data_IF_605699841084
#
_entry.id   IF_605699841084
#
_cell.length_a   1.000
_cell.length_b   1.000
_cell.length_c   1.000
_cell.angle_alpha   90.00
_cell.angle_beta   90.00
_cell.angle_gamma   90.00
#
_symmetry.space_group_name_H-M   'P 1'
#
loop_
_entity.id
_entity.type
_entity.pdbx_description
1 polymer ?
#
# COMPACT_ATOMS: atom_id res chain seq x y z
N UNK A 1 -14.11 -15.85 -77.41
CA UNK A 1 -13.71 -15.34 -75.72
C UNK A 1 -12.62 -14.21 -76.00
N UNK A 2 -13.33 -13.05 -76.29
CA UNK A 2 -12.05 -12.06 -76.86
C UNK A 2 -12.89 -10.66 -76.42
N UNK A 3 -14.05 -10.19 -75.43
CA UNK A 3 -14.67 -9.64 -75.17
C UNK A 3 -14.84 -9.69 -73.56
N UNK A 4 -14.36 -10.10 -72.73
CA UNK A 4 -14.47 -10.19 -71.31
C UNK A 4 -13.07 -9.78 -70.59
N UNK A 5 -11.75 -9.79 -71.02
CA UNK A 5 -10.75 -9.76 -70.46
C UNK A 5 -10.92 -7.64 -70.64
N UNK A 6 -11.41 -7.32 -72.18
CA UNK A 6 -10.90 -5.86 -72.09
C UNK A 6 -12.03 -5.46 -71.37
N UNK A 7 -13.04 -5.70 -71.23
CA UNK A 7 -13.87 -5.03 -69.48
C UNK A 7 -13.85 -5.33 -68.54
N UNK A 8 -12.98 -6.70 -68.18
CA UNK A 8 -12.64 -6.61 -66.75
C UNK A 8 -11.22 -5.87 -66.77
N UNK A 9 -10.50 -5.83 -67.40
CA UNK A 9 -9.50 -4.76 -67.63
C UNK A 9 -10.06 -3.47 -67.64
N UNK A 10 -11.28 -2.49 -68.19
CA UNK A 10 -11.58 -1.12 -68.09
C UNK A 10 -12.10 -1.12 -66.76
N UNK A 11 -12.80 -2.00 -66.17
CA UNK A 11 -13.53 -1.72 -64.72
C UNK A 11 -12.36 -1.99 -63.99
N UNK A 12 -11.55 -2.19 -63.91
CA UNK A 12 -10.40 -2.54 -62.56
C UNK A 12 -9.67 -1.09 -62.90
N UNK A 13 -9.11 -0.59 -63.85
CA UNK A 13 -8.63 0.58 -64.05
C UNK A 13 -9.33 1.84 -64.10
N UNK A 14 -10.74 2.12 -63.93
CA UNK A 14 -11.43 3.13 -64.10
C UNK A 14 -11.57 3.76 -63.06
N UNK A 15 -10.57 5.04 -62.50
CA UNK A 15 -10.62 6.25 -61.70
C UNK A 15 -11.22 6.92 -62.14
N UNK A 16 -13.13 6.91 -61.64
CA UNK A 16 -13.58 8.51 -61.42
C UNK A 16 -13.35 8.92 -60.40
N UNK A 17 -13.19 10.70 -60.91
CA UNK A 17 -12.54 11.46 -59.78
C UNK A 17 -13.82 12.73 -59.99
N UNK A 18 -14.50 13.38 -58.93
CA UNK A 18 -15.38 13.99 -58.89
C UNK A 18 -14.59 15.25 -59.49
N UNK A 19 -15.49 15.83 -60.68
CA UNK A 19 -15.86 16.52 -61.30
C UNK A 19 -15.58 18.11 -60.21
N UNK A 20 -15.14 18.63 -59.78
CA UNK A 20 -14.38 19.85 -59.49
C UNK A 20 -15.07 21.05 -59.95
N UNK A 21 -16.15 21.67 -59.53
CA UNK A 21 -16.57 23.10 -60.11
C UNK A 21 -15.90 24.41 -59.18
N UNK A 22 -15.01 25.11 -60.06
CA UNK A 22 -14.08 26.25 -59.12
C UNK A 22 -15.06 27.45 -59.55
N UNK A 23 -16.02 27.62 -58.48
CA UNK A 23 -16.48 29.01 -58.04
C UNK A 23 -15.87 30.11 -58.04
N UNK A 24 -15.44 30.78 -58.56
CA UNK A 24 -14.19 32.23 -58.60
C UNK A 24 -15.25 32.89 -57.88
N UNK A 25 -15.58 33.09 -56.37
CA UNK A 25 -16.27 34.14 -55.68
C UNK A 25 -15.11 34.46 -54.05
N UNK A 26 -15.02 36.25 -54.10
CA UNK A 26 -14.06 36.31 -53.23
C UNK A 26 -14.50 36.10 -51.69
N UNK A 27 -15.90 36.05 -51.56
CA UNK A 27 -16.71 35.65 -50.19
C UNK A 27 -16.77 34.15 -49.56
N UNK A 28 -17.10 33.34 -51.09
CA UNK A 28 -16.63 31.78 -50.56
C UNK A 28 -15.16 31.22 -50.62
N UNK A 29 -14.52 31.83 -51.00
CA UNK A 29 -13.49 31.44 -51.01
C UNK A 29 -12.26 32.40 -49.96
N UNK A 30 -13.00 33.10 -49.38
CA UNK A 30 -12.20 33.60 -48.22
C UNK A 30 -13.47 33.24 -46.78
N UNK A 31 -14.17 32.52 -46.73
CA UNK A 31 -14.85 31.74 -45.83
C UNK A 31 -14.24 30.55 -46.00
N UNK A 32 -13.69 29.78 -46.98
CA UNK A 32 -13.25 28.57 -47.21
C UNK A 32 -11.69 28.31 -46.16
N UNK A 33 -10.90 29.71 -46.83
CA UNK A 33 -9.94 29.93 -46.11
C UNK A 33 -9.76 30.15 -45.03
N UNK A 34 -10.58 30.66 -44.23
CA UNK A 34 -10.89 31.22 -42.32
C UNK A 34 -11.36 29.56 -41.98
N UNK A 35 -12.46 28.64 -42.54
CA UNK A 35 -12.24 27.33 -41.90
C UNK A 35 -11.32 26.59 -41.90
N UNK A 36 -10.49 26.58 -43.34
CA UNK A 36 -9.24 25.46 -43.15
C UNK A 36 -8.48 25.97 -42.12
N UNK A 37 -8.05 27.44 -41.98
CA UNK A 37 -7.43 27.83 -40.96
C UNK A 37 -7.40 27.88 -39.80
N UNK A 38 -8.86 27.71 -39.72
CA UNK A 38 -9.10 27.66 -37.93
C UNK A 38 -9.13 26.07 -37.81
N UNK A 39 -9.33 25.19 -38.59
CA UNK A 39 -9.12 23.22 -38.54
C UNK A 39 -7.55 23.45 -38.38
N UNK A 40 -6.83 24.08 -39.36
CA UNK A 40 -5.42 23.53 -38.54
C UNK A 40 -4.77 24.19 -37.37
N UNK A 41 -4.99 25.59 -37.25
CA UNK A 41 -4.99 26.29 -36.01
C UNK A 41 -5.29 25.30 -34.40
N UNK A 42 -6.51 24.64 -35.00
CA UNK A 42 -7.20 23.73 -33.63
C UNK A 42 -6.24 22.34 -33.85
N UNK A 43 -5.45 21.90 -35.04
CA UNK A 43 -4.82 20.64 -34.98
C UNK A 43 -3.48 20.98 -34.38
N UNK A 44 -2.67 22.11 -34.21
CA UNK A 44 -1.67 22.60 -34.56
C UNK A 44 -1.35 22.71 -32.93
N UNK A 45 -2.55 23.58 -32.09
CA UNK A 45 -2.30 24.06 -30.60
C UNK A 45 -2.85 23.28 -29.95
N UNK A 46 -3.97 22.21 -30.28
CA UNK A 46 -4.63 21.22 -29.09
C UNK A 46 -3.90 19.94 -29.18
N UNK A 47 -3.81 19.63 -30.84
CA UNK A 47 -3.49 17.78 -30.84
C UNK A 47 -2.03 17.87 -30.71
N UNK A 48 -1.30 18.72 -31.35
CA UNK A 48 -0.22 18.85 -31.18
C UNK A 48 0.91 19.71 -29.68
N UNK A 49 0.68 20.97 -29.81
CA UNK A 49 1.39 21.37 -28.49
C UNK A 49 0.44 21.03 -27.44
N UNK A 50 -0.98 20.70 -27.14
CA UNK A 50 -1.19 20.90 -25.97
C UNK A 50 -1.65 19.38 -25.04
N UNK A 51 -2.32 18.69 -26.08
CA UNK A 51 -2.10 16.75 -25.77
C UNK A 51 -0.72 16.42 -26.10
N UNK A 52 0.37 16.89 -27.00
CA UNK A 52 1.54 16.48 -27.36
C UNK A 52 1.41 15.19 -27.88
N UNK A 53 0.67 15.09 -29.41
CA UNK A 53 0.19 14.13 -30.04
C UNK A 53 1.32 14.07 -30.67
N UNK A 54 2.38 14.19 -30.93
CA UNK A 54 3.70 13.45 -31.36
C UNK A 54 4.81 12.78 -30.35
N UNK A 55 4.31 12.57 -29.50
CA UNK A 55 4.83 11.74 -27.98
C UNK A 55 4.33 10.72 -28.20
N UNK A 56 4.70 9.45 -28.13
CA UNK A 56 4.45 8.19 -27.26
C UNK A 56 4.30 8.36 -25.59
N UNK A 57 3.47 7.95 -25.02
CA UNK A 57 3.07 7.93 -23.34
C UNK A 57 3.09 6.84 -23.06
N UNK A 58 3.99 6.29 -22.48
CA UNK A 58 3.98 5.10 -21.64
C UNK A 58 3.19 5.28 -20.01
N UNK A 59 2.89 3.85 -19.85
CA UNK A 59 2.07 3.91 -18.32
C UNK A 59 3.64 3.50 -17.46
N UNK A 60 4.39 4.28 -16.98
CA UNK A 60 5.36 4.15 -15.88
C UNK A 60 4.81 2.99 -14.94
N UNK A 61 5.35 1.43 -14.59
CA UNK A 61 5.53 0.84 -13.75
C UNK A 61 7.00 1.32 -12.56
N UNK A 62 6.18 1.74 -11.35
CA UNK A 62 7.35 2.29 -10.43
C UNK A 62 7.33 0.95 -9.54
N UNK A 63 8.89 0.76 -8.99
CA UNK A 63 8.90 -0.30 -7.89
C UNK A 63 9.67 0.15 -7.05
N UNK A 64 9.20 -0.04 -5.69
CA UNK A 64 9.95 0.76 -4.43
C UNK A 64 10.32 -0.60 -3.53
N UNK A 65 11.79 -0.17 -3.23
CA UNK A 65 12.80 -0.86 -2.39
C UNK A 65 13.13 -0.06 -1.15
N UNK A 66 12.79 -0.57 -0.15
CA UNK A 66 12.65 0.05 1.36
C UNK A 66 13.76 -0.55 1.34
N UNK A 67 14.56 0.17 2.81
CA UNK A 67 15.95 -0.40 3.31
C UNK A 67 16.10 0.20 4.73
N UNK A 68 15.80 -0.34 5.88
CA UNK A 68 16.07 0.53 7.03
C UNK A 68 17.54 0.15 7.75
N UNK A 69 17.94 0.45 8.42
CA UNK A 69 19.01 0.34 8.99
C UNK A 69 19.50 1.63 10.13
N UNK A 70 19.60 0.24 11.48
CA UNK A 70 19.40 0.95 12.72
C UNK A 70 19.89 -0.05 13.44
N UNK A 71 20.56 0.17 14.81
CA UNK A 71 20.90 -1.05 15.81
C UNK A 71 20.62 -0.32 16.91
N UNK A 72 20.16 -0.63 17.84
CA UNK A 72 19.65 0.03 19.38
C UNK A 72 19.56 -1.22 20.44
N UNK A 73 19.91 -0.85 21.21
CA UNK A 73 20.27 -1.58 22.74
C UNK A 73 19.23 -1.36 23.55
N UNK A 74 18.27 -2.62 24.28
CA UNK A 74 17.25 -2.31 25.36
C UNK A 74 18.06 -3.28 26.42
N UNK A 75 17.56 -2.29 27.93
CA UNK A 75 18.18 -3.09 29.03
C UNK A 75 16.84 -2.91 30.20
N UNK A 76 16.44 -4.08 29.56
CA UNK A 76 15.06 -3.77 30.76
C UNK A 76 15.09 -4.98 31.72
N UNK A 77 14.24 -5.03 32.84
CA UNK A 77 14.12 -6.12 33.78
C UNK A 77 13.81 -7.70 33.58
N UNK A 78 12.62 -6.97 32.46
CA UNK A 78 11.86 -8.37 31.78
C UNK A 78 12.94 -9.02 30.81
N UNK A 79 13.34 -8.31 29.29
CA UNK A 79 14.19 -8.72 28.50
C UNK A 79 15.64 -9.05 28.74
N UNK A 80 15.96 -8.24 29.54
CA UNK A 80 17.94 -8.61 29.81
C UNK A 80 18.26 -7.24 28.71
N UNK A 81 19.42 -7.76 28.67
CA UNK A 81 20.43 -6.86 27.58
C UNK A 81 20.06 -7.20 26.43
N UNK A 82 19.37 -7.13 25.87
CA UNK A 82 18.85 -7.54 24.21
C UNK A 82 19.29 -6.33 23.46
N UNK A 83 20.22 -6.72 22.11
CA UNK A 83 20.17 -5.90 20.63
C UNK A 83 18.81 -5.70 20.01
N UNK A 84 18.75 -4.95 19.22
CA UNK A 84 17.52 -5.65 18.00
C UNK A 84 18.16 -4.57 16.35
N UNK A 85 18.39 -5.42 16.07
CA UNK A 85 18.51 -5.18 14.39
C UNK A 85 17.53 -4.99 13.46
N UNK A 86 18.04 -4.72 12.34
CA UNK A 86 16.84 -4.91 11.26
C UNK A 86 15.71 -5.68 10.90
N UNK A 87 16.31 -7.22 11.41
CA UNK A 87 15.27 -8.13 11.09
C UNK A 87 14.84 -8.54 12.51
N UNK A 88 15.09 -7.82 13.06
CA UNK A 88 13.96 -8.21 14.66
C UNK A 88 12.83 -6.92 14.58
N UNK A 89 12.92 -5.69 14.00
CA UNK A 89 12.31 -4.35 14.28
C UNK A 89 11.47 -4.78 12.97
N UNK A 90 11.47 -5.27 11.52
CA UNK A 90 10.86 -4.92 10.26
C UNK A 90 10.18 -6.20 10.06
N UNK A 91 9.10 -6.02 10.04
CA UNK A 91 8.09 -7.11 10.27
C UNK A 91 6.70 -6.82 9.06
N UNK A 92 6.73 -7.43 7.46
CA UNK A 92 7.01 -8.29 6.95
C UNK A 92 9.06 -7.46 6.70
N UNK A 93 10.22 -8.29 6.41
CA UNK A 93 11.51 -8.03 6.33
C UNK A 93 11.43 -7.84 4.70
N UNK A 94 10.10 -8.28 3.98
CA UNK A 94 10.11 -8.09 2.36
C UNK A 94 9.25 -7.55 1.38
N UNK A 95 8.40 -6.54 2.28
CA UNK A 95 7.00 -5.80 1.76
C UNK A 95 7.25 -4.76 0.89
N UNK A 96 6.83 -4.92 -0.18
CA UNK A 96 7.01 -4.28 -1.66
C UNK A 96 6.30 -2.57 -1.02
N UNK A 97 6.93 -1.84 -1.32
CA UNK A 97 6.09 -0.38 -1.59
C UNK A 97 5.78 -0.01 0.09
N UNK A 98 5.85 -0.96 1.33
CA UNK A 98 5.34 -0.46 2.31
C UNK A 98 6.48 -0.85 3.64
N UNK A 99 6.37 -0.53 4.95
CA UNK A 99 7.62 -0.52 5.65
C UNK A 99 7.28 -0.44 6.96
N UNK A 100 6.87 -1.55 7.88
CA UNK A 100 6.35 -1.52 9.41
C UNK A 100 7.98 -1.33 10.10
N UNK A 101 8.10 -0.48 11.11
CA UNK A 101 8.96 -0.55 11.83
C UNK A 101 8.21 -0.38 13.48
N UNK A 102 9.21 -1.57 14.21
CA UNK A 102 8.70 -1.44 15.52
C UNK A 102 8.92 -0.60 16.69
N UNK A 103 8.35 0.44 17.08
CA UNK A 103 8.82 1.34 18.35
C UNK A 103 8.46 0.81 19.82
N UNK A 104 7.40 0.13 20.21
CA UNK A 104 7.21 -0.11 21.25
C UNK A 104 6.47 -1.75 21.02
N UNK A 105 7.08 -2.34 21.97
CA UNK A 105 7.10 -3.72 22.33
C UNK A 105 6.10 -4.52 23.97
N UNK A 106 5.27 -4.94 23.95
CA UNK A 106 4.73 -5.65 25.09
C UNK A 106 5.14 -7.18 25.08
N UNK A 107 6.06 -7.83 25.95
CA UNK A 107 6.16 -9.28 25.70
C UNK A 107 6.13 -10.11 26.53
N UNK A 108 5.12 -10.78 26.67
CA UNK A 108 4.80 -11.83 28.10
C UNK A 108 5.63 -13.07 27.23
N UNK A 109 6.30 -13.42 28.33
CA UNK A 109 7.39 -14.59 28.26
C UNK A 109 6.79 -15.93 28.53
N UNK A 110 7.08 -17.13 28.04
CA UNK A 110 6.92 -18.50 28.33
C UNK A 110 5.28 -18.69 28.65
N UNK A 111 4.82 -18.22 27.45
CA UNK A 111 3.05 -18.90 27.17
C UNK A 111 3.46 -20.03 26.99
N UNK A 112 2.03 -20.75 27.50
CA UNK A 112 1.95 -22.24 27.51
C UNK A 112 0.54 -22.73 27.28
N UNK A 113 -0.04 -23.25 26.45
CA UNK A 113 -1.40 -23.35 26.42
C UNK A 113 -2.33 -24.43 27.53
N UNK A 114 -3.25 -23.52 28.48
CA UNK A 114 -3.44 -23.64 29.43
C UNK A 114 -4.75 -22.88 30.01
N UNK A 115 -4.88 -23.08 31.11
CA UNK A 115 -6.40 -22.39 31.87
C UNK A 115 -5.64 -21.35 32.76
N UNK A 116 -5.55 -20.14 32.59
CA UNK A 116 -5.74 -18.98 33.88
C UNK A 116 -6.81 -17.96 33.65
N UNK A 117 -6.65 -17.34 34.70
CA UNK A 117 -7.56 -16.10 34.96
C UNK A 117 -7.18 -15.12 33.93
N UNK A 118 -8.69 -14.42 33.48
CA UNK A 118 -8.55 -13.85 32.43
C UNK A 118 -7.87 -11.81 33.01
N UNK A 119 -7.30 -11.42 32.38
CA UNK A 119 -6.85 -9.70 32.84
C UNK A 119 -8.16 -9.04 33.42
N UNK A 120 -8.07 -8.11 34.15
CA UNK A 120 -9.46 -7.51 34.91
C UNK A 120 -9.71 -6.93 33.81
N UNK A 121 -10.75 -6.81 32.98
CA UNK A 121 -11.40 -5.38 32.74
C UNK A 121 -12.60 -5.43 33.14
N UNK A 122 -13.95 -4.82 32.97
CA UNK A 122 -14.97 -4.25 33.28
C UNK A 122 -15.83 -5.45 32.91
N UNK A 123 -15.38 -6.55 31.46
CA UNK A 123 -16.59 -7.53 31.37
C UNK A 123 -16.25 -8.70 31.86
N UNK A 124 -14.61 -8.53 32.38
CA UNK A 124 -14.24 -10.13 32.49
C UNK A 124 -14.12 -10.27 33.83
N UNK A 125 -14.56 -9.47 34.97
CA UNK A 125 -14.61 -9.02 36.50
C UNK A 125 -16.07 -10.23 36.47
N UNK A 126 -15.87 -11.33 37.63
CA UNK A 126 -16.46 -11.66 38.00
C UNK A 126 -17.48 -11.92 39.53
N UNK A 127 -18.16 -12.45 39.84
CA UNK A 127 -18.06 -12.65 41.31
C UNK A 127 -18.56 -14.19 41.50
N UNK A 128 -19.44 -14.62 40.43
CA UNK A 128 -19.88 -15.93 40.62
C UNK A 128 -19.89 -16.53 39.39
N UNK A 129 -19.71 -18.00 39.45
CA UNK A 129 -19.23 -18.91 38.15
C UNK A 129 -20.35 -18.88 37.02
N UNK A 130 -21.33 -18.70 37.47
CA UNK A 130 -22.76 -18.06 36.96
C UNK A 130 -22.65 -16.35 35.42
N UNK A 131 -21.29 -15.78 35.87
CA UNK A 131 -21.52 -14.72 35.50
C UNK A 131 -20.51 -15.15 34.37
N UNK A 132 -19.90 -15.79 34.05
CA UNK A 132 -18.95 -16.45 33.14
C UNK A 132 -19.57 -17.58 32.00
N UNK A 133 -20.12 -17.10 30.88
CA UNK A 133 -20.86 -18.22 30.12
C UNK A 133 -20.15 -19.11 29.91
N UNK A 134 -20.04 -20.25 29.94
CA UNK A 134 -19.09 -21.67 29.04
C UNK A 134 -19.05 -21.25 27.76
N UNK A 135 -17.96 -21.79 27.13
CA UNK A 135 -17.71 -21.30 25.56
C UNK A 135 -17.96 -20.16 25.07
N UNK A 136 -18.00 -18.92 25.33
CA UNK A 136 -18.04 -17.37 25.13
C UNK A 136 -16.52 -17.13 24.62
N UNK A 137 -16.89 -16.79 23.45
CA UNK A 137 -15.70 -16.08 23.06
C UNK A 137 -16.10 -14.47 22.41
N UNK A 138 -15.49 -13.75 23.41
CA UNK A 138 -15.70 -12.30 23.22
C UNK A 138 -14.70 -11.85 22.07
N UNK A 139 -15.05 -10.78 21.60
CA UNK A 139 -13.67 -10.20 21.00
C UNK A 139 -12.84 -9.48 21.44
N UNK A 140 -13.01 -9.00 23.03
CA UNK A 140 -12.21 -8.62 24.22
C UNK A 140 -11.65 -9.89 24.93
N UNK A 141 -12.23 -10.92 24.74
CA UNK A 141 -11.41 -11.85 25.58
C UNK A 141 -10.13 -12.67 24.75
N UNK A 142 -9.09 -12.63 25.75
CA UNK A 142 -8.07 -13.75 25.76
C UNK A 142 -8.24 -15.27 24.97
N UNK A 143 -9.42 -15.64 24.97
CA UNK A 143 -9.28 -17.32 25.02
C UNK A 143 -11.09 -17.62 25.10
N UNK A 144 -11.36 -18.68 25.20
CA UNK A 144 -12.37 -19.65 25.80
C UNK A 144 -12.92 -19.62 27.04
N UNK A 145 -13.83 -18.90 27.67
CA UNK A 145 -14.21 -19.37 28.95
C UNK A 145 -14.54 -20.38 29.17
N UNK A 146 -13.91 -21.13 30.71
CA UNK A 146 -14.39 -22.50 30.50
C UNK A 146 -15.24 -22.51 31.40
N UNK A 147 -15.83 -21.47 31.98
CA UNK A 147 -17.28 -20.99 32.94
C UNK A 147 -16.98 -21.07 34.06
N UNK A 148 -15.47 -20.81 34.93
CA UNK A 148 -15.43 -20.92 36.30
C UNK A 148 -15.01 -19.10 36.73
N UNK A 149 -15.15 -18.78 37.51
CA UNK A 149 -14.95 -17.53 38.61
C UNK A 149 -13.63 -18.09 39.27
N UNK A 150 -12.13 -17.20 38.77
CA UNK A 150 -11.27 -17.63 39.63
C UNK A 150 -10.42 -16.52 39.74
N UNK A 151 -9.79 -16.65 41.20
CA UNK A 151 -9.36 -15.68 42.04
C UNK A 151 -7.75 -14.84 40.92
N UNK A 152 -8.17 -13.79 40.39
CA UNK A 152 -6.96 -12.97 39.66
C UNK A 152 -6.22 -12.62 40.62
N UNK A 153 -5.96 -11.76 41.97
CA UNK A 153 -5.39 -11.53 42.96
C UNK A 153 -6.56 -11.62 44.06
N UNK A 154 -5.83 -11.59 45.35
CA UNK A 154 -6.31 -11.59 46.72
C UNK A 154 -7.98 -10.83 46.55
N UNK A 155 -8.32 -9.76 45.89
CA UNK A 155 -8.94 -9.14 45.87
C UNK A 155 -10.29 -9.28 44.69
N UNK A 156 -9.60 -9.73 44.06
CA UNK A 156 -10.03 -9.84 42.69
C UNK A 156 -10.28 -10.84 42.10
N UNK A 157 -11.63 -11.31 41.63
CA UNK A 157 -11.94 -12.46 40.62
C UNK A 157 -11.95 -12.23 39.09
N UNK A 158 -11.76 -13.04 38.11
CA UNK A 158 -11.98 -13.15 36.58
C UNK A 158 -12.41 -14.01 36.53
N UNK A 159 -12.83 -14.02 35.18
CA UNK A 159 -13.31 -15.90 34.21
C UNK A 159 -12.07 -16.54 34.10
N UNK A 160 -12.25 -17.86 33.93
CA UNK A 160 -11.33 -18.61 33.64
C UNK A 160 -11.69 -18.57 32.19
N UNK A 161 -10.10 -18.62 31.49
CA UNK A 161 -10.14 -18.93 30.08
C UNK A 161 -8.64 -19.80 29.76
N UNK A 162 -9.75 -20.72 28.75
CA UNK A 162 -8.38 -21.50 27.72
C UNK A 162 -7.68 -20.54 26.70
N UNK A 163 -6.75 -20.36 27.06
CA UNK A 163 -5.59 -19.59 26.37
C UNK A 163 -4.28 -19.93 26.32
N UNK A 164 -3.39 -18.90 25.78
CA UNK A 164 -1.96 -18.79 26.16
C UNK A 164 -1.59 -18.19 27.29
N UNK A 165 -1.35 -19.35 28.67
CA UNK A 165 -1.29 -18.85 29.82
C UNK A 165 0.32 -18.21 30.36
N UNK A 166 0.86 -17.05 30.86
CA UNK A 166 0.11 -16.06 31.27
C UNK A 166 -0.37 -15.25 30.34
N UNK A 167 -2.13 -14.99 29.99
CA UNK A 167 -2.47 -13.82 29.15
C UNK A 167 -1.85 -12.40 28.88
N UNK A 168 -1.44 -11.96 27.71
CA UNK A 168 -0.62 -10.81 27.55
C UNK A 168 -1.31 -9.41 28.21
N UNK A 169 -0.43 -9.11 29.15
CA UNK A 169 -0.87 -7.76 29.49
C UNK A 169 -1.18 -6.41 29.17
N UNK A 170 -1.37 -6.17 28.66
CA UNK A 170 -1.88 -4.81 27.76
C UNK A 170 -1.94 -3.26 28.91
N UNK A 171 -2.24 -3.88 29.69
CA UNK A 171 -2.83 -2.64 30.54
C UNK A 171 -1.99 -1.24 31.18
N UNK A 172 -1.02 -1.92 30.81
CA UNK A 172 0.41 -0.66 31.02
C UNK A 172 1.20 -0.37 30.00
N UNK A 173 0.91 -0.16 28.56
CA UNK A 173 1.99 0.12 27.66
C UNK A 173 3.32 1.14 28.18
N UNK A 174 4.38 0.43 28.20
CA UNK A 174 5.90 0.84 28.56
C UNK A 174 5.74 2.40 28.06
N UNK A 175 5.75 3.44 28.88
CA UNK A 175 6.23 4.88 28.65
C UNK A 175 7.31 5.02 29.64
N UNK A 176 8.26 5.48 28.88
CA UNK A 176 8.57 5.93 27.32
C UNK A 176 9.02 4.72 26.59
N UNK A 177 8.74 4.94 24.74
CA UNK A 177 8.50 3.69 24.37
C UNK A 177 9.68 2.91 24.37
N UNK A 178 9.92 1.69 24.26
CA UNK A 178 10.99 0.51 24.11
C UNK A 178 11.82 1.08 23.28
N UNK A 179 11.75 1.21 22.14
CA UNK A 179 12.82 1.79 20.84
C UNK A 179 12.96 3.52 20.91
N UNK A 180 13.22 4.05 21.47
CA UNK A 180 13.64 5.49 21.71
C UNK A 180 14.23 5.96 19.93
N UNK A 181 15.15 5.19 20.37
CA UNK A 181 16.44 5.13 19.53
C UNK A 181 15.53 5.29 17.45
N UNK A 182 15.03 4.60 17.33
CA UNK A 182 13.97 4.34 16.83
C UNK A 182 14.16 5.41 15.44
N UNK A 183 13.77 7.19 16.20
CA UNK A 183 14.09 8.31 16.03
C UNK A 183 15.52 8.59 14.87
N UNK A 184 16.34 7.68 15.38
CA UNK A 184 17.14 8.30 14.54
C UNK A 184 17.86 6.98 13.59
N UNK A 185 16.80 6.11 13.05
CA UNK A 185 17.08 5.08 11.52
C UNK A 185 17.05 6.06 10.77
N UNK A 186 17.62 4.91 9.36
CA UNK A 186 17.92 5.80 8.26
C UNK A 186 17.54 4.93 7.43
N UNK A 187 16.23 5.60 6.62
CA UNK A 187 15.36 5.18 5.70
C UNK A 187 16.35 5.10 3.95
N UNK A 188 16.56 4.00 3.66
CA UNK A 188 16.84 3.82 2.11
C UNK A 188 15.45 4.01 1.32
N UNK A 189 15.85 4.48 0.40
CA UNK A 189 14.21 4.14 -0.39
C UNK A 189 14.90 4.47 -2.06
N UNK A 190 14.79 3.04 -2.42
CA UNK A 190 15.46 2.68 -4.21
C UNK A 190 13.96 2.72 -4.71
N UNK A 191 13.81 3.95 -6.24
CA UNK A 191 12.92 3.68 -6.92
C UNK A 191 13.60 3.36 -8.15
N UNK A 192 12.84 2.47 -8.67
CA UNK A 192 13.11 1.66 -10.31
C UNK A 192 11.78 2.26 -10.69
N UNK A 193 12.09 3.10 -12.20
CA UNK A 193 10.86 2.89 -12.58
C UNK A 193 11.63 2.52 -14.41
N UNK A 194 10.18 1.61 -14.46
CA UNK A 194 10.26 1.09 -16.04
C UNK A 194 9.66 1.34 -16.62
N UNK A 195 10.22 2.17 -17.87
CA UNK A 195 9.10 2.36 -19.17
C UNK A 195 9.63 1.77 -20.58
N UNK A 196 9.92 2.21 -21.23
CA UNK A 196 9.92 1.48 -22.79
C UNK A 196 11.26 2.29 -23.29
N UNK A 197 12.20 3.03 -22.28
CA UNK A 197 13.20 3.05 -22.81
C UNK A 197 14.52 2.73 -21.58
N UNK A 198 15.46 3.01 -21.46
CA UNK A 198 16.87 3.18 -20.72
C UNK A 198 15.61 2.98 -19.21
N UNK A 199 16.21 1.69 -18.35
CA UNK A 199 16.37 1.45 -16.86
C UNK A 199 16.48 2.94 -16.52
N UNK A 200 16.04 3.86 -15.55
CA UNK A 200 16.34 4.91 -14.61
C UNK A 200 16.18 4.28 -13.08
N UNK A 201 17.13 4.39 -12.39
CA UNK A 201 17.26 3.96 -11.05
C UNK A 201 17.72 5.29 -9.99
N UNK A 202 16.52 5.59 -9.81
CA UNK A 202 16.62 7.21 -8.61
C UNK A 202 16.82 6.72 -7.04
N UNK A 203 18.15 6.56 -6.68
CA UNK A 203 18.59 6.93 -5.54
C UNK A 203 18.44 7.56 -4.69
N UNK A 204 17.26 7.70 -3.39
CA UNK A 204 16.98 8.59 -2.49
C UNK A 204 17.88 8.95 -1.43
N UNK A 205 18.62 9.79 -1.37
CA UNK A 205 19.78 9.98 -0.28
C UNK A 205 18.68 9.71 0.89
N UNK A 206 19.70 8.90 1.93
CA UNK A 206 18.55 8.57 3.62
C UNK A 206 18.63 10.28 4.01
N UNK A 207 17.47 10.52 3.98
CA UNK A 207 17.19 11.86 5.02
C UNK A 207 16.72 11.24 6.24
N UNK A 208 17.15 11.49 7.70
CA UNK A 208 17.11 11.17 8.92
C UNK A 208 15.18 12.12 8.86
N UNK A 209 14.50 10.80 8.61
CA UNK A 209 13.28 11.78 9.03
C UNK A 209 13.11 11.41 10.71
N UNK A 210 13.37 12.33 11.75
CA UNK A 210 12.75 12.47 12.55
C UNK A 210 11.13 11.84 12.85
N UNK A 211 10.66 10.80 13.63
CA UNK A 211 9.13 10.26 14.08
C UNK A 211 8.97 11.05 14.46
N UNK A 212 8.06 12.38 14.40
CA UNK A 212 7.07 13.14 15.09
C UNK A 212 6.39 12.13 15.61
#
# INVERSE_FOLDING_TARGET
MAGCCSVLGAFLFEYDTPRIVLIRSRKVGLMNRAVQLFILAYVIGWVFVWEKGYQEVDSVVSSVTTKAKGVTVTNTSQLGFRIWDVADYVIPAQEESSLFIMTNIIVTMNQTQGFCPELPDKTSVCKSDSDCPAGSTNTHSSGVATGRCVPYNGTLKTCEVAAWCPVEDDSNVPKPAFLKAAENFTLQLGILWVSCGPRAVTLLKPQGWGLL
#
